data_IF_579663981325
#
_entry.id   IF_579663981325
#
_cell.length_a   1.000
_cell.length_b   1.000
_cell.length_c   1.000
_cell.angle_alpha   90.00
_cell.angle_beta   90.00
_cell.angle_gamma   90.00
#
_symmetry.space_group_name_H-M   'P 1'
#
loop_
_entity.id
_entity.type
_entity.pdbx_description
1 polymer ?
#
# COMPACT_ATOMS: atom_id res chain seq x y z
N UNK A 1 0.99 -12.14 -4.69
CA UNK A 1 1.19 -10.73 -4.85
C UNK A 1 1.90 -10.09 -5.86
N UNK A 2 1.95 -9.06 -6.40
CA UNK A 2 3.10 -8.16 -7.17
C UNK A 2 2.74 -7.09 -7.01
N UNK A 3 4.11 -6.82 -7.43
CA UNK A 3 4.28 -4.65 -7.26
C UNK A 3 3.96 -4.02 -8.18
N UNK A 4 3.16 -3.24 -7.74
CA UNK A 4 2.82 -2.01 -8.36
C UNK A 4 3.26 -0.41 -8.18
N UNK A 5 3.61 -0.39 -9.55
CA UNK A 5 3.80 1.06 -9.40
C UNK A 5 3.01 2.32 -9.18
N UNK A 6 3.57 2.73 -8.24
CA UNK A 6 2.69 3.97 -7.35
C UNK A 6 2.08 5.06 -8.40
N UNK A 7 3.21 5.58 -9.01
CA UNK A 7 2.79 6.79 -10.19
C UNK A 7 1.73 6.51 -11.41
N UNK A 8 1.96 5.04 -11.65
CA UNK A 8 0.67 4.65 -12.82
C UNK A 8 0.18 3.42 -12.86
N UNK A 9 0.20 3.23 -11.82
CA UNK A 9 -0.80 1.70 -10.83
C UNK A 9 -0.66 0.43 -12.17
N UNK A 10 0.50 0.59 -12.59
CA UNK A 10 1.04 -0.19 -13.51
C UNK A 10 1.49 -1.44 -12.75
N UNK A 11 1.12 -2.77 -13.02
CA UNK A 11 1.68 -3.89 -12.29
C UNK A 11 3.19 -4.26 -12.62
N UNK A 12 4.20 -4.10 -11.79
CA UNK A 12 5.78 -4.22 -12.35
C UNK A 12 6.65 -5.40 -12.18
N UNK A 13 5.77 -6.17 -11.15
CA UNK A 13 7.06 -7.40 -10.79
C UNK A 13 5.61 -8.91 -11.37
N UNK A 14 6.55 -9.93 -11.50
CA UNK A 14 6.08 -11.31 -11.69
C UNK A 14 4.97 -11.25 -10.28
N UNK A 15 4.03 -12.47 -10.01
CA UNK A 15 3.04 -12.67 -9.17
C UNK A 15 3.98 -13.49 -8.05
N UNK A 16 3.64 -13.61 -6.76
CA UNK A 16 4.62 -14.34 -5.87
C UNK A 16 3.27 -14.82 -5.26
N UNK A 17 3.23 -15.99 -4.66
CA UNK A 17 2.65 -16.46 -3.64
C UNK A 17 3.80 -16.62 -2.24
N UNK A 18 2.77 -17.24 -0.85
CA UNK A 18 3.45 -17.15 0.24
C UNK A 18 4.23 -18.66 0.79
N UNK A 19 4.62 -18.96 -0.59
CA UNK A 19 5.62 -20.43 -0.28
C UNK A 19 6.65 -19.89 -1.99
N UNK A 20 7.19 -18.25 -2.03
CA UNK A 20 7.78 -17.76 -3.09
C UNK A 20 7.57 -18.86 -4.20
N UNK A 21 6.80 -19.24 -4.72
CA UNK A 21 6.55 -19.55 -6.12
C UNK A 21 6.30 -18.84 -6.71
N UNK A 22 6.97 -18.17 -8.28
CA UNK A 22 6.86 -17.19 -8.87
C UNK A 22 5.40 -17.39 -10.00
N UNK A 23 5.13 -16.48 -10.55
CA UNK A 23 4.00 -16.66 -11.56
C UNK A 23 3.58 -15.00 -12.64
N UNK A 24 4.24 -15.94 -13.73
CA UNK A 24 4.29 -14.63 -14.71
C UNK A 24 2.60 -14.90 -15.21
N UNK A 25 2.38 -15.82 -15.36
CA UNK A 25 0.88 -15.75 -16.06
C UNK A 25 -0.28 -16.11 -15.09
N UNK A 26 -1.35 -15.56 -14.66
CA UNK A 26 -2.02 -15.44 -13.69
C UNK A 26 -2.93 -17.01 -13.51
N UNK A 27 -2.49 -17.77 -12.73
CA UNK A 27 -3.32 -19.27 -12.84
C UNK A 27 -4.74 -19.61 -13.01
N UNK A 28 -5.47 -18.78 -12.99
CA UNK A 28 -6.90 -18.51 -13.36
C UNK A 28 -6.99 -18.23 -14.40
N UNK A 29 -6.62 -17.02 -15.08
CA UNK A 29 -6.87 -16.42 -15.87
C UNK A 29 -6.27 -16.53 -16.74
N UNK A 30 -5.19 -17.25 -16.73
CA UNK A 30 -3.67 -17.19 -17.83
C UNK A 30 -3.28 -16.12 -18.55
N UNK A 31 -3.68 -14.81 -18.04
CA UNK A 31 -3.10 -13.59 -18.39
C UNK A 31 -1.82 -13.11 -17.79
N UNK A 32 -1.04 -12.66 -18.41
CA UNK A 32 0.20 -11.95 -18.13
C UNK A 32 0.42 -11.09 -17.03
N UNK A 33 0.57 -11.55 -15.93
CA UNK A 33 0.42 -10.64 -14.85
C UNK A 33 1.98 -9.23 -14.67
N UNK A 34 2.76 -8.88 -14.96
CA UNK A 34 3.43 -7.57 -14.94
C UNK A 34 2.91 -6.92 -16.56
N UNK A 35 2.41 -5.52 -16.30
CA UNK A 35 1.88 -4.82 -17.20
C UNK A 35 0.62 -4.37 -17.16
N UNK A 36 0.13 -5.02 -16.27
CA UNK A 36 -1.40 -4.99 -16.26
C UNK A 36 -1.91 -3.74 -15.31
N UNK A 37 -2.65 -3.03 -16.18
CA UNK A 37 -2.78 -1.51 -15.55
C UNK A 37 -3.90 -1.77 -14.82
N UNK A 38 -3.70 -1.06 -13.69
CA UNK A 38 -5.28 -1.24 -12.35
C UNK A 38 -5.80 -0.07 -13.18
N UNK A 39 -7.31 -0.59 -13.15
CA UNK A 39 -8.67 0.57 -13.58
C UNK A 39 -8.07 1.90 -12.26
N UNK A 40 -9.19 2.92 -12.62
CA UNK A 40 -9.30 4.03 -11.97
C UNK A 40 -8.12 4.16 -10.76
N UNK A 41 -7.15 4.09 -10.88
CA UNK A 41 -5.71 4.13 -10.44
C UNK A 41 -6.06 5.36 -9.63
N UNK A 42 -5.44 6.04 -10.50
CA UNK A 42 -5.98 8.07 -9.66
C UNK A 42 -6.85 8.40 -8.67
N UNK A 43 -7.92 7.71 -9.11
CA UNK A 43 -9.29 7.74 -8.47
C UNK A 43 -9.22 7.24 -7.05
N UNK A 44 -8.40 5.78 -7.20
CA UNK A 44 -8.53 4.82 -5.95
C UNK A 44 -7.19 5.65 -5.01
N UNK A 45 -5.73 6.49 -5.49
CA UNK A 45 -5.05 6.73 -4.70
C UNK A 45 -5.75 8.11 -3.67
N UNK A 46 -6.96 9.15 -5.04
CA UNK A 46 -7.45 9.92 -4.04
C UNK A 46 -8.13 9.54 -2.85
N UNK A 47 -9.27 8.24 -3.19
CA UNK A 47 -10.14 7.88 -1.88
C UNK A 47 -9.03 7.42 -1.01
N UNK A 48 -8.13 7.00 -1.12
CA UNK A 48 -7.06 6.73 -0.22
C UNK A 48 -6.70 8.28 0.65
N UNK A 49 -6.54 8.90 0.25
CA UNK A 49 -5.37 10.41 0.78
C UNK A 49 -6.67 10.19 1.47
N UNK A 50 -8.18 10.82 1.12
CA UNK A 50 -8.99 11.58 1.61
C UNK A 50 -9.55 10.86 2.79
N UNK A 51 -9.52 9.37 3.03
CA UNK A 51 -9.81 8.50 3.88
C UNK A 51 -9.04 8.51 5.09
N UNK A 52 -7.33 8.58 4.60
CA UNK A 52 -6.27 8.46 5.44
C UNK A 52 -6.60 10.21 6.26
N UNK A 53 -7.05 11.53 5.89
CA UNK A 53 -6.95 12.75 6.54
C UNK A 53 -8.37 12.69 7.55
N UNK A 54 -9.20 11.30 7.87
CA UNK A 54 -9.61 11.15 9.12
C UNK A 54 -9.09 10.40 10.13
N UNK A 55 -7.87 10.38 9.73
CA UNK A 55 -6.92 9.24 10.90
C UNK A 55 -5.79 10.08 11.02
N UNK A 56 -5.92 11.19 11.50
CA UNK A 56 -4.97 11.67 11.60
C UNK A 56 -3.21 11.37 12.35
N UNK A 57 -3.72 10.98 13.52
CA UNK A 57 -3.03 10.37 14.39
C UNK A 57 -2.06 8.68 13.57
N UNK A 58 -2.13 8.40 12.91
CA UNK A 58 -2.16 7.04 11.90
C UNK A 58 -1.00 8.17 11.16
N UNK A 59 0.11 7.17 11.22
CA UNK A 59 1.32 7.63 10.53
C UNK A 59 1.35 6.64 9.29
N UNK A 60 1.39 5.71 9.18
CA UNK A 60 1.03 4.87 8.56
C UNK A 60 -0.25 3.61 8.52
N UNK A 61 -1.15 3.68 7.53
CA UNK A 61 -2.27 2.93 7.62
C UNK A 61 -2.09 1.72 6.00
N UNK A 62 -2.48 0.61 6.00
CA UNK A 62 -2.99 -0.59 4.85
C UNK A 62 -4.15 -0.17 4.96
N UNK A 63 -4.31 -0.08 3.06
CA UNK A 63 -5.87 0.03 2.77
C UNK A 63 -5.89 -1.20 1.76
N UNK A 64 -6.99 -2.03 1.83
CA UNK A 64 -7.50 -2.77 0.66
C UNK A 64 -8.68 -2.29 0.50
N UNK A 65 -8.44 -2.50 -1.28
CA UNK A 65 -9.36 -1.69 -1.91
C UNK A 65 -9.65 -2.63 -3.05
N UNK A 66 -10.58 -2.94 -3.47
CA UNK A 66 -11.34 -3.24 -4.38
C UNK A 66 -11.87 -2.41 -5.87
N UNK A 67 -11.42 -2.76 -6.97
CA UNK A 67 -11.35 -2.19 -8.43
C UNK A 67 -12.83 -2.56 -8.86
N UNK A 68 -13.85 -1.62 -8.65
CA UNK A 68 -15.13 -2.17 -9.48
C UNK A 68 -15.90 -1.53 -10.93
N UNK A 69 -16.83 -2.04 -11.58
CA UNK A 69 -17.13 -1.37 -12.49
C UNK A 69 -17.80 0.22 -11.96
N UNK A 70 -17.95 0.36 -10.66
CA UNK A 70 -18.77 1.88 -10.12
C UNK A 70 -16.75 2.42 -9.67
N UNK A 71 -16.21 1.84 -9.86
CA UNK A 71 -14.90 2.74 -9.20
C UNK A 71 -14.15 2.01 -7.71
N UNK A 72 -12.79 2.68 -7.78
CA UNK A 72 -12.63 1.83 -6.15
C UNK A 72 -13.41 1.96 -4.96
N UNK A 73 -13.40 1.20 -4.31
CA UNK A 73 -13.78 1.05 -3.17
C UNK A 73 -13.12 0.20 -1.73
N UNK A 74 -12.71 1.15 -0.79
CA UNK A 74 -12.23 0.75 0.43
C UNK A 74 -12.98 -0.36 1.02
N UNK A 75 -12.15 -1.65 1.70
CA UNK A 75 -12.70 -2.94 2.17
C UNK A 75 -12.27 -2.88 3.31
N UNK A 76 -10.85 -2.47 3.82
CA UNK A 76 -10.38 -2.69 4.90
C UNK A 76 -9.28 -1.72 5.14
N UNK A 77 -9.09 -1.48 6.30
CA UNK A 77 -8.01 -0.52 6.67
C UNK A 77 -7.21 -1.05 8.13
N UNK A 78 -6.27 -1.19 7.88
CA UNK A 78 -5.35 -2.12 8.80
C UNK A 78 -4.60 -0.89 9.58
N UNK A 79 -4.46 -0.53 10.65
CA UNK A 79 -3.50 0.33 11.66
C UNK A 79 -2.33 -0.22 11.79
N UNK A 80 -1.80 -1.53 11.49
CA UNK A 80 -0.46 -2.23 11.53
C UNK A 80 -0.44 -2.76 10.86
N UNK A 81 -0.04 -2.23 9.56
CA UNK A 81 0.11 -3.04 8.11
C UNK A 81 1.23 -4.13 7.83
N UNK A 82 0.91 -5.25 8.12
CA UNK A 82 2.14 -6.36 7.53
C UNK A 82 2.79 -6.15 6.82
N UNK A 83 4.41 -5.50 6.74
CA UNK A 83 5.55 -5.51 5.68
C UNK A 83 5.59 -6.96 4.94
N UNK A 84 5.63 -8.33 5.35
CA UNK A 84 5.29 -9.25 5.01
C UNK A 84 5.01 -9.08 3.33
N UNK A 85 4.19 -8.63 3.14
CA UNK A 85 3.24 -8.90 1.70
C UNK A 85 3.81 -7.59 0.69
N UNK A 86 4.35 -6.67 0.83
CA UNK A 86 5.19 -5.46 0.50
C UNK A 86 6.67 -6.39 -0.38
N UNK A 87 7.37 -6.64 1.10
CA UNK A 87 8.21 -6.84 0.77
C UNK A 87 8.64 -8.65 -0.31
N UNK A 88 7.19 -9.25 -0.09
CA UNK A 88 7.18 -10.55 -1.18
C UNK A 88 7.26 -10.19 -2.53
N UNK A 89 6.50 -8.58 -2.74
CA UNK A 89 5.91 -8.50 -4.18
C UNK A 89 7.22 -7.74 -5.09
N UNK A 90 7.66 -6.85 -4.11
CA UNK A 90 8.90 -6.46 -5.25
C UNK A 90 10.62 -6.72 -4.13
N UNK A 91 10.42 -7.53 -3.39
CA UNK A 91 11.38 -8.23 -2.64
C UNK A 91 12.47 -7.09 -2.54
N UNK A 92 12.04 -5.90 -1.68
CA UNK A 92 12.63 -5.41 -1.32
C UNK A 92 12.41 -4.75 0.42
N UNK A 93 13.30 -4.54 1.22
CA UNK A 93 12.94 -4.06 2.58
C UNK A 93 12.39 -3.22 2.73
N UNK A 94 11.40 -3.10 3.52
CA UNK A 94 9.81 -2.28 3.48
C UNK A 94 10.54 -1.30 5.10
N UNK A 95 10.70 -2.16 5.74
CA UNK A 95 11.03 -2.04 7.38
C UNK A 95 11.35 -1.02 7.88
N UNK A 96 12.72 -0.37 7.08
CA UNK A 96 13.72 0.91 7.66
C UNK A 96 12.84 1.83 6.82
N UNK A 97 12.96 2.12 5.80
CA UNK A 97 11.91 3.17 5.47
C UNK A 97 10.38 3.42 6.06
N UNK A 98 9.46 2.36 6.22
CA UNK A 98 8.41 2.86 7.15
C UNK A 98 8.64 3.21 8.00
N UNK A 99 9.44 2.60 9.06
CA UNK A 99 10.31 2.62 10.20
C UNK A 99 10.90 4.47 10.77
N UNK A 100 11.54 4.77 9.66
CA UNK A 100 11.95 6.44 9.33
C UNK A 100 11.29 7.41 9.24
N UNK A 101 10.17 6.82 8.53
CA UNK A 101 8.95 7.88 8.59
C UNK A 101 7.99 8.08 9.85
N UNK A 102 7.98 6.56 10.07
CA UNK A 102 7.01 6.90 11.61
C UNK A 102 7.84 7.65 12.74
N UNK A 103 9.23 7.69 12.92
CA UNK A 103 10.12 8.40 14.16
C UNK A 103 10.18 9.85 13.29
N UNK A 104 10.07 10.12 12.09
CA UNK A 104 9.96 11.32 11.34
C UNK A 104 8.81 12.10 12.16
N UNK A 105 8.11 11.51 12.01
CA UNK A 105 5.96 11.81 12.21
C UNK A 105 6.00 11.98 13.89
N UNK A 106 6.52 10.96 14.29
CA UNK A 106 6.31 11.22 16.01
C UNK A 106 7.19 12.33 16.35
N UNK A 107 8.87 12.54 16.06
CA UNK A 107 9.55 13.98 16.51
C UNK A 107 8.35 15.64 15.90
N UNK A 108 7.82 15.34 15.32
CA UNK A 108 6.64 16.28 15.12
C UNK A 108 5.35 17.13 15.70
N UNK A 109 5.29 16.17 16.22
CA UNK A 109 4.17 15.33 16.96
C UNK A 109 4.29 15.93 18.65
N UNK A 110 5.48 15.55 18.76
CA UNK A 110 6.06 15.63 20.11
C UNK A 110 6.72 17.41 20.25
N UNK A 111 5.68 18.31 20.49
CA UNK A 111 7.00 19.20 21.34
C UNK A 111 6.57 19.51 22.93
N UNK A 112 7.58 19.43 23.16
CA UNK A 112 7.35 19.51 24.78
C UNK A 112 7.35 20.81 25.33
N UNK A 113 7.18 21.93 24.48
CA UNK A 113 7.33 23.27 24.92
C UNK A 113 5.57 23.42 25.11
N UNK A 114 4.27 22.93 24.53
CA UNK A 114 3.63 23.35 24.95
C UNK A 114 2.49 22.31 25.69
N UNK A 115 3.55 22.21 26.69
CA UNK A 115 2.79 21.05 27.93
C UNK A 115 3.19 21.61 29.36
N UNK A 116 4.15 22.66 29.12
CA UNK A 116 4.45 23.72 30.08
C UNK A 116 2.85 24.40 30.94
N UNK A 117 1.93 23.76 31.60
CA UNK A 117 1.07 24.65 32.56
C UNK A 117 1.44 25.10 33.94
#
# INVERSE_FOLDING_TARGET
GAGVDIGTGVVTTVGRDYEDKTYIYHPTTGKIIPGIQLPCWEEALLTVKEAHEFMPESAVLGWDIAFTEKGPVIIEVNGAPGPKIHQFADKEPKGKPIFDYIKVKSNRTYNPKQNTL
#
